data_IF_491094332310
#
_entry.id   IF_491094332310
#
_cell.length_a   1.000
_cell.length_b   1.000
_cell.length_c   1.000
_cell.angle_alpha   90.00
_cell.angle_beta   90.00
_cell.angle_gamma   90.00
#
_symmetry.space_group_name_H-M   'P 1'
#
loop_
_entity.id
_entity.type
_entity.pdbx_description
1 polymer ?
#
# COMPACT_ATOMS: atom_id res chain seq x y z
N UNK A 1 -23.90 10.51 6.95
CA UNK A 1 -22.93 9.43 7.22
C UNK A 1 -22.25 10.94 8.05
N UNK A 2 -22.00 10.94 9.49
CA UNK A 2 -21.09 11.86 10.10
C UNK A 2 -19.60 11.82 9.40
N UNK A 3 -19.13 13.10 9.17
CA UNK A 3 -17.83 13.20 9.08
C UNK A 3 -16.94 12.38 10.05
N UNK A 4 -16.16 11.76 9.90
CA UNK A 4 -15.23 11.15 10.90
C UNK A 4 -14.14 12.51 11.68
N UNK A 5 -14.08 12.01 13.04
CA UNK A 5 -13.01 12.59 13.89
C UNK A 5 -11.84 12.32 14.36
N UNK A 6 -10.77 12.38 13.44
CA UNK A 6 -9.26 11.86 13.79
C UNK A 6 -8.26 12.00 14.78
N UNK A 7 -9.57 12.56 15.85
CA UNK A 7 -9.22 12.70 17.34
C UNK A 7 -9.88 11.96 17.93
N UNK A 8 -10.17 11.32 17.70
CA UNK A 8 -10.48 9.73 17.92
C UNK A 8 -10.11 8.79 17.48
N UNK A 9 -9.45 7.54 18.40
CA UNK A 9 -8.99 6.41 18.07
C UNK A 9 -9.56 5.72 17.19
N UNK A 10 -11.07 5.42 17.95
CA UNK A 10 -11.86 4.39 16.44
C UNK A 10 -12.23 5.02 14.95
N UNK A 11 -11.87 6.27 14.59
CA UNK A 11 -11.77 6.31 13.25
C UNK A 11 -10.45 6.03 12.47
N UNK A 12 -9.16 5.69 13.51
CA UNK A 12 -8.28 4.24 13.50
C UNK A 12 -8.46 3.09 12.79
N UNK A 13 -8.25 2.57 11.86
CA UNK A 13 -7.89 1.21 11.95
C UNK A 13 -6.27 0.49 12.16
N UNK A 14 -5.50 1.37 11.98
CA UNK A 14 -4.08 1.41 13.40
C UNK A 14 -3.69 2.87 13.94
N UNK A 15 -2.93 2.66 15.25
CA UNK A 15 -2.96 3.56 15.76
C UNK A 15 -1.51 3.10 16.22
N UNK A 16 -0.75 3.97 17.25
CA UNK A 16 0.18 3.25 17.96
C UNK A 16 -0.34 3.58 19.33
N UNK A 17 -1.06 4.13 19.69
CA UNK A 17 -2.32 4.41 21.33
C UNK A 17 -3.33 2.97 21.32
N UNK A 18 -3.13 2.15 20.24
CA UNK A 18 -4.21 1.16 20.33
C UNK A 18 -3.88 -0.21 19.95
N UNK A 19 -4.40 -1.16 20.14
CA UNK A 19 -3.80 -2.70 20.02
C UNK A 19 -4.31 -3.08 18.56
N UNK A 20 -3.92 -3.25 17.31
CA UNK A 20 -4.62 -3.24 16.25
C UNK A 20 -3.89 -4.37 15.27
N UNK A 21 -4.20 -5.16 14.62
CA UNK A 21 -4.24 -6.41 13.64
C UNK A 21 -2.58 -5.81 13.05
N UNK A 22 -2.46 -4.30 12.72
CA UNK A 22 -1.04 -4.12 12.03
C UNK A 22 0.01 -4.11 13.28
N UNK A 23 -0.15 -4.26 14.51
CA UNK A 23 0.64 -4.77 15.27
C UNK A 23 1.07 -6.50 15.48
N UNK A 24 0.68 -7.38 14.45
CA UNK A 24 0.42 -8.96 14.59
C UNK A 24 1.91 -8.94 13.60
N UNK A 25 2.94 -9.74 14.61
CA UNK A 25 3.98 -10.39 13.68
C UNK A 25 3.92 -11.65 13.09
N UNK A 26 4.05 -12.42 12.19
CA UNK A 26 4.07 -13.56 11.78
C UNK A 26 4.81 -14.85 12.66
N UNK A 27 4.60 -15.88 12.94
CA UNK A 27 5.35 -16.68 13.96
C UNK A 27 6.73 -16.82 13.70
N UNK A 28 7.12 -17.10 12.50
CA UNK A 28 8.27 -17.27 12.52
C UNK A 28 9.24 -15.83 12.57
N UNK A 29 8.95 -14.50 12.60
CA UNK A 29 9.50 -13.40 12.85
C UNK A 29 9.66 -13.48 14.09
N UNK A 30 8.55 -13.36 15.00
CA UNK A 30 8.53 -13.30 16.23
C UNK A 30 9.60 -13.21 17.42
N UNK A 31 10.79 -14.20 17.10
CA UNK A 31 12.21 -14.75 17.84
C UNK A 31 12.99 -13.52 17.90
N UNK A 32 13.19 -12.75 16.65
CA UNK A 32 13.76 -11.52 15.87
C UNK A 32 13.46 -10.29 16.14
N UNK A 33 12.50 -10.47 16.45
CA UNK A 33 11.53 -8.94 16.47
C UNK A 33 12.27 -7.62 17.03
N UNK A 34 12.61 -6.87 16.49
CA UNK A 34 13.26 -5.30 17.39
C UNK A 34 12.08 -4.08 16.71
N UNK A 35 10.63 -4.09 17.11
CA UNK A 35 10.59 -2.54 16.95
C UNK A 35 11.40 -1.12 16.58
N UNK A 36 11.21 -0.67 15.79
CA UNK A 36 12.17 0.33 15.83
C UNK A 36 10.50 1.98 15.87
N UNK A 37 11.16 2.86 16.69
CA UNK A 37 9.29 3.64 16.76
C UNK A 37 9.72 5.48 16.20
N UNK A 38 11.63 5.57 15.58
CA UNK A 38 11.87 6.48 15.30
C UNK A 38 11.14 7.49 13.55
N UNK A 39 10.58 6.44 12.88
CA UNK A 39 9.58 6.61 12.03
C UNK A 39 8.31 6.40 11.90
N UNK A 40 7.68 7.07 11.41
CA UNK A 40 6.14 7.03 10.84
C UNK A 40 5.58 6.37 9.88
N UNK A 41 4.75 5.60 9.64
CA UNK A 41 4.41 4.93 8.62
C UNK A 41 2.81 5.28 8.75
N UNK A 42 2.47 6.26 7.66
CA UNK A 42 1.15 6.47 7.27
C UNK A 42 0.30 5.52 6.75
N UNK A 43 -0.13 4.48 6.40
CA UNK A 43 -0.89 3.42 5.38
C UNK A 43 -2.29 3.55 5.36
N UNK A 44 -2.10 3.75 4.07
CA UNK A 44 -3.74 3.88 3.35
C UNK A 44 -4.02 2.61 2.64
N UNK A 45 -5.42 1.77 3.58
CA UNK A 45 -5.45 0.54 2.96
C UNK A 45 -6.69 0.87 1.63
N UNK A 46 -6.46 -0.21 0.77
CA UNK A 46 -7.61 -0.63 -0.35
C UNK A 46 -8.76 -0.50 0.40
N UNK A 47 -10.20 -0.78 -1.11
CA UNK A 47 -10.87 -1.31 -0.53
C UNK A 47 -11.75 -2.48 0.25
N UNK A 48 -11.87 -2.59 0.95
CA UNK A 48 -12.90 -3.92 1.24
C UNK A 48 -14.19 -3.56 1.09
N UNK A 49 -14.48 -2.79 0.32
CA UNK A 49 -16.19 -2.64 0.46
C UNK A 49 -16.24 -3.32 -1.08
N UNK A 50 -16.59 -3.95 -1.43
CA UNK A 50 -16.67 -5.19 -2.56
C UNK A 50 -18.09 -5.79 -2.45
N UNK A 51 -19.17 -5.10 -1.98
CA UNK A 51 -19.79 -5.45 -1.54
C UNK A 51 -20.90 -5.09 -3.08
N UNK A 52 -21.56 -5.95 -4.06
CA UNK A 52 -22.19 -5.35 -5.67
C UNK A 52 -23.28 -4.66 -5.11
N UNK A 53 -24.57 -5.01 -4.22
CA UNK A 53 -25.46 -4.31 -3.85
C UNK A 53 -25.24 -2.69 -3.11
N UNK A 54 -24.21 -2.88 -2.36
CA UNK A 54 -23.84 -1.33 -2.48
C UNK A 54 -25.04 -0.86 -1.00
N UNK A 55 -24.88 -1.65 0.05
CA UNK A 55 -26.00 -1.32 0.97
C UNK A 55 -25.60 -0.24 1.53
N UNK A 56 -24.73 0.89 1.46
CA UNK A 56 -24.37 2.30 2.26
C UNK A 56 -23.97 2.80 0.78
N UNK A 57 -24.40 2.77 -0.32
CA UNK A 57 -24.31 3.62 -1.49
C UNK A 57 -22.93 3.15 -1.81
N UNK A 58 -22.28 4.37 -2.72
CA UNK A 58 -21.20 4.19 -3.05
C UNK A 58 -19.72 4.60 -2.20
N UNK A 59 -19.87 4.64 -1.08
CA UNK A 59 -19.00 4.93 0.00
C UNK A 59 -19.52 4.21 1.46
N UNK A 60 -18.03 3.31 2.12
CA UNK A 60 -18.84 2.40 2.98
C UNK A 60 -19.13 3.41 4.49
N UNK A 61 -20.05 2.84 4.94
CA UNK A 61 -20.41 2.98 6.28
C UNK A 61 -18.88 3.21 7.28
N UNK A 62 -19.02 4.30 7.98
CA UNK A 62 -17.98 3.72 9.18
C UNK A 62 -18.18 2.90 11.01
N UNK A 63 -19.92 2.89 10.91
CA UNK A 63 -20.47 1.75 11.39
C UNK A 63 -20.34 1.02 11.27
N UNK A 64 -20.06 0.14 9.85
CA UNK A 64 -20.36 -1.44 9.51
C UNK A 64 -19.15 -2.56 10.35
N UNK A 65 -19.98 -2.97 11.36
CA UNK A 65 -19.02 -3.64 12.03
C UNK A 65 -17.90 -4.96 11.61
N UNK A 66 -19.20 -5.71 10.51
CA UNK A 66 -18.47 -6.89 9.13
C UNK A 66 -17.61 -6.06 8.79
N UNK A 67 -17.89 -4.71 7.79
CA UNK A 67 -16.65 -3.96 6.94
C UNK A 67 -15.35 -3.78 7.86
N UNK A 68 -15.71 -3.52 8.80
CA UNK A 68 -14.76 -3.09 9.92
C UNK A 68 -13.57 -3.76 10.33
N UNK A 69 -14.50 -5.10 11.06
CA UNK A 69 -13.25 -6.21 10.38
C UNK A 69 -12.54 -7.11 9.66
N UNK A 70 -13.37 -6.58 8.36
CA UNK A 70 -13.07 -7.47 7.40
C UNK A 70 -11.64 -6.35 6.60
N UNK A 71 -11.71 -5.14 6.91
CA UNK A 71 -10.58 -4.41 6.64
C UNK A 71 -9.52 -4.61 7.48
N UNK A 72 -9.59 -4.85 9.05
CA UNK A 72 -9.08 -5.18 9.92
C UNK A 72 -8.19 -6.25 10.06
N UNK A 73 -8.87 -7.72 9.91
CA UNK A 73 -8.09 -8.99 9.39
C UNK A 73 -7.85 -9.11 8.21
N UNK A 74 -7.94 -8.46 7.18
CA UNK A 74 -7.14 -8.44 6.02
C UNK A 74 -6.60 -7.52 5.34
N UNK A 75 -6.66 -6.60 4.93
CA UNK A 75 -5.03 -5.60 4.51
C UNK A 75 -4.93 -4.64 5.84
N UNK A 76 -4.82 -5.09 6.89
CA UNK A 76 -4.21 -4.20 8.48
C UNK A 76 -3.27 -5.61 8.25
N UNK A 77 -3.84 -6.68 8.93
CA UNK A 77 -3.31 -7.59 9.10
C UNK A 77 -2.35 -8.02 8.10
N UNK A 78 -2.28 -8.10 6.52
CA UNK A 78 -1.43 -8.46 5.42
C UNK A 78 -0.87 -7.58 5.09
N UNK A 79 -0.80 -6.34 5.08
CA UNK A 79 -0.72 -5.68 4.31
C UNK A 79 0.55 -4.42 5.03
N UNK A 80 -0.05 -3.63 6.40
CA UNK A 80 0.05 -2.64 7.10
C UNK A 80 1.02 -3.40 8.10
N UNK A 81 0.64 -4.03 8.49
CA UNK A 81 1.86 -5.27 9.70
C UNK A 81 3.35 -5.54 8.98
N UNK A 82 3.45 -5.31 7.48
CA UNK A 82 5.03 -5.74 6.93
C UNK A 82 5.78 -4.26 7.47
N UNK A 83 5.04 -3.04 7.75
CA UNK A 83 5.60 -2.09 8.62
C UNK A 83 5.94 -1.71 9.77
N UNK A 84 5.74 -2.68 10.47
CA UNK A 84 5.61 -2.50 11.90
C UNK A 84 6.69 -2.99 12.76
N UNK A 85 7.93 -3.35 11.65
CA UNK A 85 8.92 -3.67 12.21
C UNK A 85 9.89 -2.23 12.41
N UNK A 86 9.63 -0.74 11.47
CA UNK A 86 10.47 0.18 11.74
C UNK A 86 9.94 1.44 12.09
N UNK A 87 8.90 1.72 12.25
CA UNK A 87 7.97 2.45 12.64
C UNK A 87 6.74 2.46 13.67
N UNK A 88 6.08 3.53 13.49
CA UNK A 88 4.36 3.58 14.06
C UNK A 88 3.51 3.64 13.32
N UNK A 89 2.67 2.69 13.10
CA UNK A 89 2.15 2.47 11.89
C UNK A 89 0.35 3.31 12.00
N UNK A 90 0.05 4.20 11.27
CA UNK A 90 -1.02 4.73 11.67
C UNK A 90 -2.01 4.91 10.13
N UNK A 91 -3.45 4.23 10.39
CA UNK A 91 -3.98 3.71 9.25
C UNK A 91 -5.20 4.58 9.47
N UNK A 92 -6.09 5.41 8.58
CA UNK A 92 -7.16 5.58 8.76
C UNK A 92 -8.03 4.76 8.28
N UNK A 93 -9.24 4.87 9.32
CA UNK A 93 -11.14 5.02 8.90
C UNK A 93 -11.72 5.56 7.63
N UNK A 94 -11.64 5.57 6.62
CA UNK A 94 -12.02 6.41 5.35
C UNK A 94 -13.05 5.76 5.31
N UNK A 95 -14.14 6.82 4.59
CA UNK A 95 -15.12 6.24 3.93
C UNK A 95 -15.09 5.76 2.44
N UNK A 96 -14.53 4.44 2.03
CA UNK A 96 -13.74 4.11 1.20
C UNK A 96 -14.84 4.12 -0.36
N UNK A 97 -14.70 4.34 -0.75
CA UNK A 97 -15.53 4.27 -2.13
C UNK A 97 -15.54 2.49 -2.23
N UNK A 98 -16.35 1.93 -3.17
CA UNK A 98 -17.15 0.80 -3.40
C UNK A 98 -16.56 0.31 -4.33
N UNK A 99 -16.12 -0.63 -4.46
CA UNK A 99 -14.75 -1.80 -5.49
C UNK A 99 -15.83 -1.13 -7.18
N UNK A 100 -16.99 -1.08 -7.13
CA UNK A 100 -17.65 -0.66 -8.92
C UNK A 100 -17.50 0.90 -8.92
N UNK A 101 -17.14 1.25 -7.76
CA UNK A 101 -16.44 3.15 -8.44
C UNK A 101 -15.42 3.32 -9.55
N UNK A 102 -14.68 1.87 -9.58
CA UNK A 102 -13.52 1.75 -10.90
C UNK A 102 -14.10 1.31 -11.71
N UNK A 103 -15.37 0.90 -11.85
CA UNK A 103 -15.64 0.51 -13.04
C UNK A 103 -17.41 0.97 -13.37
N UNK A 104 -17.70 2.25 -13.20
CA UNK A 104 -18.73 2.71 -13.77
C UNK A 104 -19.40 2.37 -15.15
N UNK A 105 -20.63 2.08 -15.16
CA UNK A 105 -21.27 1.66 -16.60
C UNK A 105 -22.29 2.85 -17.11
N UNK A 106 -22.06 3.86 -16.52
CA UNK A 106 -23.24 5.33 -16.97
C UNK A 106 -22.45 6.13 -16.69
N UNK A 107 -23.08 7.27 -17.19
CA UNK A 107 -22.68 8.48 -16.94
C UNK A 107 -22.88 9.08 -15.52
N UNK A 108 -24.06 8.82 -15.18
CA UNK A 108 -25.03 8.96 -13.80
C UNK A 108 -23.54 8.25 -12.73
N UNK A 109 -23.24 6.67 -13.08
CA UNK A 109 -22.23 6.53 -12.40
C UNK A 109 -20.89 6.41 -12.34
N UNK A 110 -20.48 7.61 -13.23
CA UNK A 110 -18.82 7.82 -13.53
C UNK A 110 -19.57 9.18 -12.51
N UNK A 111 -20.07 10.26 -12.41
CA UNK A 111 -20.52 11.37 -11.53
C UNK A 111 -20.38 10.44 -10.00
N UNK A 112 -21.01 9.70 -9.84
CA UNK A 112 -21.04 9.36 -8.50
C UNK A 112 -19.77 8.55 -7.77
N UNK A 113 -19.20 7.77 -8.74
CA UNK A 113 -17.85 7.09 -8.40
C UNK A 113 -16.56 8.30 -8.18
N UNK A 114 -16.87 9.73 -9.28
CA UNK A 114 -16.05 10.31 -8.62
C UNK A 114 -16.34 11.35 -7.56
N UNK A 115 -17.71 11.34 -7.14
CA UNK A 115 -18.03 12.22 -5.81
C UNK A 115 -17.30 11.37 -4.74
N UNK A 116 -17.40 9.60 -4.46
CA UNK A 116 -17.31 8.99 -3.93
C UNK A 116 -15.41 8.89 -3.23
N UNK A 117 -14.68 8.98 -4.33
CA UNK A 117 -13.59 9.41 -3.77
C UNK A 117 -12.94 10.18 -3.60
N UNK A 118 -13.64 11.53 -4.26
CA UNK A 118 -13.35 13.09 -3.92
C UNK A 118 -13.68 12.61 -2.11
N UNK A 119 -14.80 12.03 -1.66
CA UNK A 119 -15.13 11.89 -0.06
C UNK A 119 -14.18 11.00 0.57
N UNK A 120 -13.97 9.98 -0.29
CA UNK A 120 -12.52 8.92 0.65
C UNK A 120 -11.09 9.78 0.94
N UNK A 121 -11.21 10.87 -0.35
CA UNK A 121 -9.87 11.56 -0.71
C UNK A 121 -9.70 12.81 0.63
N UNK A 122 -11.26 13.42 1.26
CA UNK A 122 -11.04 14.02 1.67
C UNK A 122 -11.04 13.90 2.96
N UNK A 123 -11.37 12.17 3.71
CA UNK A 123 -11.41 11.70 5.09
C UNK A 123 -9.75 11.57 5.13
N UNK A 124 -8.96 10.66 3.92
CA UNK A 124 -7.94 10.67 4.10
C UNK A 124 -6.86 11.41 4.20
N UNK A 125 -7.12 12.97 3.43
CA UNK A 125 -6.53 14.01 3.90
C UNK A 125 -7.03 14.52 5.40
N UNK A 126 -8.34 14.54 6.09
CA UNK A 126 -7.96 14.78 7.33
C UNK A 126 -7.13 13.73 8.28
N UNK A 127 -7.36 13.17 8.08
CA UNK A 127 -6.81 12.02 8.87
C UNK A 127 -5.20 12.16 8.77
N UNK A 128 -4.40 12.52 7.58
CA UNK A 128 -3.25 12.94 7.64
C UNK A 128 -2.79 14.12 8.36
N UNK A 129 -3.62 15.14 8.17
CA UNK A 129 -3.44 16.65 8.80
C UNK A 129 -3.28 16.45 9.94
N UNK A 130 -4.40 15.50 11.08
CA UNK A 130 -4.58 15.60 12.36
C UNK A 130 -3.23 14.57 12.50
N UNK A 131 -2.73 13.89 12.07
CA UNK A 131 -1.51 12.92 12.25
C UNK A 131 -0.21 14.15 12.12
N UNK A 132 -0.43 14.88 11.24
CA UNK A 132 1.06 15.63 11.20
C UNK A 132 1.17 16.49 12.37
N UNK A 133 -0.22 17.31 12.76
CA UNK A 133 -0.29 18.30 13.98
C UNK A 133 -0.29 17.72 15.22
N UNK A 134 -0.47 16.27 15.16
CA UNK A 134 -1.06 15.88 16.89
C UNK A 134 0.03 14.95 16.92
N UNK A 135 0.87 13.94 16.02
CA UNK A 135 1.57 12.63 16.63
C UNK A 135 3.12 12.39 15.95
N UNK A 136 2.66 13.38 14.55
CA UNK A 136 4.21 12.89 14.19
C UNK A 136 5.55 13.85 14.50
N UNK A 137 5.19 15.02 15.62
CA UNK A 137 6.01 15.67 15.85
C UNK A 137 7.42 15.56 15.21
N UNK A 138 7.35 16.03 14.04
CA UNK A 138 8.62 15.65 12.99
C UNK A 138 9.64 14.50 12.51
N UNK A 139 8.75 13.33 13.06
CA UNK A 139 9.82 12.34 12.83
C UNK A 139 9.85 11.65 11.03
N UNK A 140 10.60 11.33 10.24
CA UNK A 140 10.29 10.94 9.29
C UNK A 140 9.28 10.25 8.75
N UNK A 141 8.81 10.06 7.65
CA UNK A 141 7.36 9.38 7.43
C UNK A 141 7.65 8.75 6.13
N UNK A 142 6.95 7.43 6.34
CA UNK A 142 7.05 6.09 5.22
C UNK A 142 5.45 6.84 4.72
N UNK A 143 4.95 7.18 3.49
CA UNK A 143 3.41 6.87 2.79
C UNK A 143 3.58 5.29 2.70
N UNK A 144 2.83 4.54 2.77
CA UNK A 144 2.46 3.07 2.13
C UNK A 144 1.09 2.87 1.73
N UNK A 145 0.68 2.04 0.64
CA UNK A 145 -0.64 2.51 0.43
C UNK A 145 -0.97 1.38 -0.73
N UNK A 146 -1.95 0.62 -0.99
CA UNK A 146 -2.47 -0.34 -1.71
C UNK A 146 -3.44 -0.09 -2.20
N UNK A 147 -3.88 -0.22 -3.84
CA UNK A 147 -5.22 -0.09 -4.47
C UNK A 147 -5.80 1.36 -4.60
N UNK A 148 -6.71 0.89 -3.81
CA UNK A 148 -7.73 2.72 -3.57
C UNK A 148 -7.14 3.51 -2.63
N UNK A 149 -6.06 2.86 -1.19
CA UNK A 149 -5.26 3.46 -0.93
C UNK A 149 -3.87 4.45 -1.55
N UNK A 150 -4.39 3.41 -2.78
CA UNK A 150 -2.80 4.65 -3.97
C UNK A 150 -3.56 5.49 -5.05
N UNK A 151 -5.00 5.01 -4.88
CA UNK A 151 -5.35 6.61 -5.73
C UNK A 151 -5.46 7.63 -4.77
N UNK A 152 -5.80 7.74 -3.32
CA UNK A 152 -5.03 8.94 -2.62
C UNK A 152 -3.89 9.37 -1.99
N UNK A 153 -3.22 7.75 -2.15
CA UNK A 153 -1.90 8.62 -1.59
C UNK A 153 -1.21 9.41 -2.97
N UNK A 154 -1.54 8.51 -3.99
CA UNK A 154 -0.89 10.09 -5.38
C UNK A 154 -1.21 11.45 -5.08
N UNK A 155 -2.47 11.56 -4.41
CA UNK A 155 -2.62 12.94 -4.80
C UNK A 155 -2.06 13.38 -3.22
N UNK A 156 -1.99 12.76 -2.21
CA UNK A 156 -1.83 12.90 -0.73
C UNK A 156 0.04 13.65 -0.70
N UNK A 157 0.54 12.53 -1.06
CA UNK A 157 2.26 12.67 -1.96
C UNK A 157 1.91 13.46 -2.78
N UNK A 158 1.50 14.12 -3.34
CA UNK A 158 1.54 15.09 -4.76
C UNK A 158 1.48 16.93 -3.79
N UNK A 159 0.37 16.88 -2.91
CA UNK A 159 -0.45 18.30 -2.04
C UNK A 159 0.96 18.28 -1.34
N UNK A 160 1.23 17.02 -0.35
CA UNK A 160 2.06 17.32 0.94
C UNK A 160 3.60 17.52 0.79
N UNK A 161 4.25 16.71 0.02
CA UNK A 161 5.31 16.11 -0.33
C UNK A 161 6.21 16.80 -1.58
N UNK A 162 5.87 16.19 -2.69
CA UNK A 162 6.47 16.86 -3.78
C UNK A 162 6.15 18.47 -4.27
N UNK A 163 7.94 18.78 -4.17
CA UNK A 163 8.57 20.41 -4.30
C UNK A 163 8.53 21.01 -2.88
N UNK A 164 7.55 20.04 -1.79
CA UNK A 164 7.71 20.73 -0.65
C UNK A 164 8.28 20.80 0.78
N UNK A 165 7.85 21.22 1.36
CA UNK A 165 9.03 21.41 2.91
C UNK A 165 8.84 19.87 3.49
N UNK A 166 8.04 19.44 3.35
CA UNK A 166 7.69 17.65 4.06
C UNK A 166 8.59 17.16 3.31
N UNK A 167 9.14 16.97 2.14
CA UNK A 167 9.66 16.48 1.17
C UNK A 167 10.72 15.60 1.73
N UNK A 168 11.31 16.41 2.77
CA UNK A 168 12.82 16.66 3.61
C UNK A 168 12.41 15.47 4.08
N UNK A 169 11.31 14.79 4.95
CA UNK A 169 10.99 14.19 5.77
C UNK A 169 10.65 12.31 5.12
N UNK A 170 10.34 12.30 4.12
CA UNK A 170 10.11 11.12 3.40
C UNK A 170 11.17 10.53 3.01
N UNK A 171 11.16 9.42 4.05
CA UNK A 171 11.48 8.23 3.75
C UNK A 171 11.44 7.14 2.41
N UNK A 172 10.43 6.85 2.01
CA UNK A 172 10.09 6.56 1.09
C UNK A 172 8.49 6.39 0.63
N UNK A 173 7.51 6.21 -0.42
CA UNK A 173 6.86 6.53 -1.09
C UNK A 173 6.00 4.66 -1.49
N UNK A 174 5.64 4.00 -0.75
CA UNK A 174 5.07 2.63 -1.46
C UNK A 174 3.96 2.86 -1.90
N UNK A 175 3.65 2.96 -3.25
CA UNK A 175 2.69 3.39 -4.03
C UNK A 175 2.09 2.36 -4.70
N UNK A 176 1.22 1.44 -4.01
CA UNK A 176 1.45 -0.18 -4.83
C UNK A 176 -0.24 -0.40 -5.26
N UNK A 177 -0.19 -0.94 -6.64
CA UNK A 177 -1.48 -1.30 -6.55
C UNK A 177 -2.63 -0.62 -7.87
N UNK A 178 -1.78 0.61 -8.02
CA UNK A 178 -2.56 1.37 -8.87
C UNK A 178 -1.38 1.97 -9.73
N UNK A 179 -1.96 2.16 -11.26
CA UNK A 179 -0.94 2.78 -11.88
C UNK A 179 -0.28 3.94 -11.30
N UNK A 180 0.99 4.40 -11.34
CA UNK A 180 1.73 5.70 -11.25
C UNK A 180 2.22 6.26 -12.42
N UNK A 181 1.94 7.03 -13.07
CA UNK A 181 1.93 8.02 -14.49
C UNK A 181 3.71 8.62 -13.88
N UNK A 182 4.19 8.37 -14.89
CA UNK A 182 6.03 8.75 -14.71
C UNK A 182 5.95 10.16 -14.36
N UNK A 183 5.07 10.99 -15.16
CA UNK A 183 4.92 12.48 -14.49
C UNK A 183 4.15 13.31 -14.12
N UNK A 184 3.46 12.52 -12.80
CA UNK A 184 2.39 12.28 -11.99
C UNK A 184 3.16 13.55 -10.91
N UNK A 185 4.79 12.85 -10.44
CA UNK A 185 5.58 14.12 -9.56
C UNK A 185 6.56 14.85 -10.30
N UNK A 186 6.29 16.29 -9.79
CA UNK A 186 7.65 16.85 -10.41
C UNK A 186 8.86 16.47 -10.01
N UNK A 187 9.12 16.29 -8.83
CA UNK A 187 10.32 16.40 -8.01
C UNK A 187 11.03 15.00 -7.35
N UNK A 188 9.69 14.12 -6.80
CA UNK A 188 9.77 12.62 -5.99
C UNK A 188 9.87 12.16 -7.34
N UNK A 189 11.42 11.18 -7.67
CA UNK A 189 11.36 10.23 -9.08
C UNK A 189 11.42 8.47 -7.98
N UNK A 190 11.37 7.79 -8.98
CA UNK A 190 11.33 6.55 -8.42
C UNK A 190 12.69 5.92 -8.64
N UNK A 191 12.65 4.67 -7.55
CA UNK A 191 13.68 4.73 -6.50
C UNK A 191 14.73 3.57 -7.56
N UNK A 192 16.32 4.33 -7.93
CA UNK A 192 16.89 3.27 -8.52
C UNK A 192 17.77 2.52 -7.61
N UNK A 193 17.63 2.48 -6.08
CA UNK A 193 18.55 1.68 -5.61
C UNK A 193 17.96 1.48 -4.30
N UNK A 194 18.29 0.05 -3.62
CA UNK A 194 17.33 -0.58 -2.50
C UNK A 194 18.19 0.46 -1.07
N UNK A 195 18.67 1.91 -0.94
CA UNK A 195 18.70 2.36 -0.12
C UNK A 195 18.78 4.02 -0.31
N UNK A 196 18.04 4.15 -1.81
CA UNK A 196 17.51 5.67 -1.78
C UNK A 196 16.33 6.20 -1.15
N UNK A 197 16.22 6.93 -0.47
CA UNK A 197 15.57 7.70 -0.03
C UNK A 197 14.91 8.63 -0.64
N UNK A 198 13.94 9.35 0.16
CA UNK A 198 12.92 10.44 -0.62
C UNK A 198 12.40 10.52 -2.49
N UNK A 199 12.22 8.67 -2.74
CA UNK A 199 11.66 8.21 -3.97
C UNK A 199 10.60 7.71 -3.90
N UNK A 200 9.85 7.15 -4.71
CA UNK A 200 8.61 6.40 -4.86
C UNK A 200 8.59 5.00 -5.14
N UNK A 201 8.41 4.02 -5.18
CA UNK A 201 8.11 2.52 -5.24
C UNK A 201 6.85 2.11 -5.61
N UNK A 202 6.04 1.33 -7.12
CA UNK A 202 4.75 1.54 -7.43
C UNK A 202 5.37 -0.31 -8.12
N UNK A 203 3.91 -0.95 -8.09
CA UNK A 203 4.08 -2.38 -8.87
C UNK A 203 2.43 -2.55 -8.80
N UNK A 204 2.00 -3.36 -9.72
CA UNK A 204 1.00 -4.07 -9.80
C UNK A 204 1.07 -5.34 -10.61
N UNK A 205 0.79 -6.72 -9.85
CA UNK A 205 1.20 -8.15 -9.88
C UNK A 205 0.01 -8.47 -11.03
N UNK A 206 0.53 -9.14 -12.34
CA UNK A 206 0.05 -10.09 -13.25
C UNK A 206 0.71 -11.50 -13.54
N UNK A 207 0.19 -12.78 -13.66
CA UNK A 207 0.54 -13.38 -14.37
C UNK A 207 1.46 -12.75 -15.50
N UNK A 208 2.68 -13.50 -15.91
CA UNK A 208 3.58 -13.39 -16.58
C UNK A 208 2.85 -13.75 -18.29
N UNK A 209 3.16 -12.57 -19.21
CA UNK A 209 2.40 -12.22 -20.38
C UNK A 209 0.99 -11.99 -20.48
N UNK A 210 0.47 -11.78 -19.28
CA UNK A 210 -0.98 -11.16 -19.21
C UNK A 210 -0.90 -10.11 -18.75
N UNK A 211 -2.29 -9.11 -19.59
CA UNK A 211 -2.50 -7.39 -18.65
C UNK A 211 -3.91 -7.32 -19.04
N UNK A 212 -4.62 -7.29 -18.69
CA UNK A 212 -5.83 -6.96 -18.56
C UNK A 212 -6.66 -5.87 -19.53
N UNK A 213 -7.45 -5.37 -19.81
CA UNK A 213 -7.79 -4.53 -21.03
C UNK A 213 -7.94 -3.13 -20.09
N UNK A 214 -7.90 -2.95 -19.40
CA UNK A 214 -7.87 -1.13 -18.74
C UNK A 214 -6.66 -0.95 -18.43
N UNK A 215 -5.97 -2.05 -18.16
CA UNK A 215 -4.02 -1.59 -18.55
C UNK A 215 -4.18 -1.39 -20.04
N UNK A 216 -3.85 -2.15 -20.88
CA UNK A 216 -3.53 -2.14 -22.77
C UNK A 216 -4.12 -0.75 -23.02
N UNK A 217 -5.25 -0.35 -22.22
CA UNK A 217 -6.22 1.03 -22.62
C UNK A 217 -5.06 2.41 -22.39
N UNK A 218 -4.07 2.09 -21.11
CA UNK A 218 -3.11 3.32 -20.49
C UNK A 218 -2.16 4.16 -21.68
N UNK A 219 -2.28 5.28 -21.69
CA UNK A 219 -1.44 5.86 -22.94
C UNK A 219 -0.09 6.21 -22.13
N UNK A 220 0.11 5.30 -21.38
CA UNK A 220 1.89 5.23 -20.57
C UNK A 220 2.11 4.21 -20.09
N UNK A 221 3.30 4.15 -19.85
CA UNK A 221 3.84 3.18 -19.10
C UNK A 221 4.07 3.31 -17.36
N UNK A 222 3.40 2.99 -16.76
CA UNK A 222 3.39 3.53 -15.34
C UNK A 222 4.38 3.09 -14.56
N UNK A 223 4.72 3.57 -13.66
CA UNK A 223 6.18 3.30 -13.02
C UNK A 223 6.16 2.20 -12.01
N UNK A 224 7.30 0.99 -12.52
CA UNK A 224 7.34 -0.19 -12.06
C UNK A 224 8.62 -0.60 -10.93
N UNK A 225 8.38 -0.76 -9.66
CA UNK A 225 9.72 -1.48 -8.85
C UNK A 225 9.81 -2.79 -8.91
N UNK A 226 10.85 -3.29 -9.17
CA UNK A 226 10.89 -4.58 -8.93
C UNK A 226 10.85 -4.66 -7.18
N UNK A 227 9.56 -5.50 -6.86
CA UNK A 227 9.75 -5.76 -5.17
C UNK A 227 11.00 -6.43 -4.91
N UNK A 228 11.64 -6.92 -5.70
CA UNK A 228 12.95 -7.94 -4.67
C UNK A 228 14.27 -7.53 -5.08
N UNK A 229 14.05 -6.87 -6.56
CA UNK A 229 15.54 -5.66 -6.25
C UNK A 229 15.51 -4.41 -5.63
N UNK A 230 14.40 -3.85 -4.98
CA UNK A 230 13.75 -3.02 -4.62
C UNK A 230 14.28 -1.16 -6.11
N UNK A 231 14.46 -1.91 -7.32
CA UNK A 231 14.88 -0.61 -8.21
C UNK A 231 13.80 -1.13 -8.92
N UNK A 232 13.66 0.68 -9.70
CA UNK A 232 12.99 0.75 -11.21
C UNK A 232 13.91 -0.08 -12.70
N UNK A 233 14.99 -0.13 -12.32
CA UNK A 233 16.05 -0.49 -13.69
C UNK A 233 16.82 -2.04 -13.61
N UNK A 234 17.00 -2.46 -12.18
CA UNK A 234 17.06 -3.98 -11.97
C UNK A 234 15.55 -5.01 -12.03
N UNK A 235 15.46 -5.01 -13.79
CA UNK A 235 14.11 -5.11 -14.21
C UNK A 235 13.91 -7.16 -13.59
N UNK A 236 14.90 -7.87 -13.03
CA UNK A 236 14.72 -9.85 -13.20
C UNK A 236 15.13 -10.01 -11.96
N UNK A 237 14.15 -10.16 -11.04
CA UNK A 237 14.28 -11.18 -10.04
C UNK A 237 14.02 -12.55 -9.70
N UNK A 238 14.59 -14.06 -9.70
CA UNK A 238 13.50 -15.23 -9.76
C UNK A 238 13.57 -15.44 -8.57
N UNK A 239 12.71 -16.26 -8.22
CA UNK A 239 11.87 -16.95 -7.26
C UNK A 239 12.54 -17.50 -5.96
N UNK A 240 13.79 -17.51 -6.47
CA UNK A 240 14.91 -18.37 -5.90
C UNK A 240 15.67 -16.98 -4.27
N UNK A 241 15.34 -15.84 -5.33
CA UNK A 241 15.30 -14.32 -4.27
C UNK A 241 14.33 -13.99 -3.39
N UNK A 242 13.83 -14.51 -3.26
CA UNK A 242 12.14 -14.34 -2.85
C UNK A 242 12.52 -15.39 -1.34
N UNK A 243 12.22 -14.57 -0.48
CA UNK A 243 12.97 -14.66 1.00
C UNK A 243 11.75 -15.52 1.73
N UNK A 244 10.75 -14.64 1.18
CA UNK A 244 9.28 -15.37 1.39
C UNK A 244 8.03 -14.42 1.47
N UNK A 245 7.06 -15.14 1.16
CA UNK A 245 5.31 -14.11 1.38
C UNK A 245 4.44 -15.10 2.52
N UNK A 246 3.02 -14.28 2.20
CA UNK A 246 2.21 -14.71 3.40
C UNK A 246 0.90 -14.92 2.42
N UNK A 247 0.62 -16.10 2.05
CA UNK A 247 -0.52 -16.44 1.26
C UNK A 247 -1.46 -17.27 1.54
N UNK A 248 -1.25 -18.14 2.56
CA UNK A 248 -2.35 -19.13 2.43
C UNK A 248 -2.37 -18.76 4.08
N UNK A 249 -1.92 -18.10 4.95
CA UNK A 249 -1.92 -18.08 6.40
C UNK A 249 -0.91 -17.28 7.44
N UNK A 250 -1.81 -16.02 8.07
CA UNK A 250 -0.63 -14.84 8.59
C UNK A 250 0.84 -15.62 9.32
N UNK A 251 -0.20 -16.93 9.66
CA UNK A 251 1.45 -17.47 10.65
C UNK A 251 2.40 -18.43 9.67
N UNK A 252 2.15 -18.43 8.34
CA UNK A 252 2.99 -19.19 7.40
C UNK A 252 3.97 -18.12 6.55
N UNK A 253 5.47 -18.23 6.60
CA UNK A 253 5.83 -17.81 5.52
C UNK A 253 6.49 -18.63 4.71
N UNK A 254 5.87 -18.80 3.15
CA UNK A 254 6.28 -19.67 1.74
C UNK A 254 7.25 -18.87 1.20
N UNK A 255 8.60 -19.29 1.41
CA UNK A 255 9.74 -18.91 0.81
C UNK A 255 9.63 -19.23 -0.87
N UNK A 256 10.60 -18.86 -2.00
CA UNK A 256 9.98 -18.58 -3.42
C UNK A 256 9.07 -18.53 -3.75
N UNK A 257 7.81 -17.77 -2.90
CA UNK A 257 7.00 -18.28 -3.33
C UNK A 257 6.53 -17.43 -5.02
N UNK A 258 6.88 -16.23 -5.35
CA UNK A 258 6.99 -16.06 -6.74
C UNK A 258 8.61 -15.11 -7.18
N UNK A 259 8.46 -14.97 -8.72
CA UNK A 259 9.52 -14.24 -8.95
C UNK A 259 8.79 -12.97 -9.52
N UNK A 260 9.93 -12.22 -9.93
CA UNK A 260 9.67 -10.80 -10.31
C UNK A 260 10.20 -10.22 -11.28
N UNK A 261 9.35 -9.76 -12.10
CA UNK A 261 9.77 -9.02 -13.95
C UNK A 261 9.09 -7.96 -14.14
N UNK A 262 9.72 -6.70 -14.07
CA UNK A 262 9.07 -5.22 -14.44
C UNK A 262 9.26 -5.62 -16.56
N UNK A 263 8.27 -5.18 -16.42
CA UNK A 263 7.68 -4.89 -18.17
C UNK A 263 6.31 -3.90 -18.42
N UNK A 264 6.38 -3.45 -19.55
CA UNK A 264 5.27 -2.94 -19.68
C UNK A 264 4.29 -2.26 -19.04
N UNK A 265 5.33 -1.05 -17.48
CA UNK A 265 4.48 -0.91 -16.77
C UNK A 265 3.57 -1.61 -15.93
N UNK A 266 3.81 -2.69 -15.72
CA UNK A 266 3.20 -3.70 -14.92
C UNK A 266 4.36 -4.53 -14.03
N UNK A 267 4.30 -5.67 -13.02
CA UNK A 267 5.05 -6.37 -12.31
C UNK A 267 4.91 -8.06 -13.16
N UNK A 268 5.63 -8.54 -13.87
CA UNK A 268 4.78 -9.97 -14.13
C UNK A 268 5.83 -11.24 -13.35
N UNK A 269 4.84 -12.15 -13.04
CA UNK A 269 5.25 -13.42 -12.14
C UNK A 269 4.82 -14.47 -12.95
N UNK A 270 5.64 -15.65 -12.66
CA UNK A 270 4.93 -17.12 -12.98
C UNK A 270 3.98 -17.36 -12.09
N UNK A 271 3.13 -18.59 -12.67
CA UNK A 271 2.26 -18.86 -11.21
C UNK A 271 2.83 -18.95 -9.99
N UNK A 272 2.42 -18.27 -8.72
CA UNK A 272 3.21 -18.43 -7.50
C UNK A 272 2.99 -19.79 -6.85
N UNK A 273 4.05 -20.28 -6.20
CA UNK A 273 3.87 -21.53 -5.87
C UNK A 273 4.10 -21.83 -4.26
N UNK A 274 2.68 -22.12 -3.61
CA UNK A 274 2.56 -22.68 -2.49
C UNK A 274 1.48 -23.60 -2.30
N UNK A 275 1.08 -23.84 -1.28
CA UNK A 275 0.51 -25.36 -1.27
C UNK A 275 -1.15 -25.25 -1.51
N UNK A 276 -1.71 -25.87 -2.39
CA UNK A 276 -3.01 -25.51 -3.11
C UNK A 276 -3.23 -24.99 -4.08
N UNK A 277 -1.64 -24.47 -4.89
CA UNK A 277 -1.96 -23.47 -5.70
C UNK A 277 -2.50 -24.27 -7.04
N UNK A 278 -2.90 -25.38 -7.18
CA UNK A 278 -3.62 -25.42 -8.32
C UNK A 278 -4.79 -25.34 -8.80
N UNK A 279 -5.54 -24.89 -7.30
CA UNK A 279 -6.59 -23.98 -7.26
C UNK A 279 -7.03 -22.61 -7.21
N UNK A 280 -5.60 -22.12 -7.45
CA UNK A 280 -5.35 -20.54 -8.02
C UNK A 280 -5.26 -20.43 -9.22
N UNK A 281 -6.16 -20.07 -10.19
CA UNK A 281 -6.34 -19.90 -11.09
C UNK A 281 -6.65 -18.89 -12.17
N UNK A 282 -6.79 -17.52 -11.61
CA UNK A 282 -6.31 -16.45 -11.67
C UNK A 282 -5.25 -15.45 -12.28
N UNK A 283 -5.14 -14.80 -13.82
CA UNK A 283 -4.24 -14.10 -14.01
C UNK A 283 -3.75 -12.53 -13.41
N UNK A 284 -4.60 -11.96 -12.66
CA UNK A 284 -4.65 -11.04 -11.96
C UNK A 284 -4.22 -11.61 -10.27
N UNK A 285 -2.86 -11.04 -9.91
CA UNK A 285 -2.35 -11.08 -8.71
C UNK A 285 -2.32 -10.14 -7.88
N UNK A 286 -3.38 -8.77 -8.11
CA UNK A 286 -3.06 -7.36 -7.25
C UNK A 286 -3.75 -7.54 -5.96
N UNK A 287 -4.15 -8.41 -5.30
CA UNK A 287 -4.71 -8.95 -4.02
C UNK A 287 -3.59 -8.74 -3.38
N UNK A 288 -2.41 -9.73 -3.97
CA UNK A 288 -1.49 -10.51 -3.36
C UNK A 288 0.04 -9.38 -3.82
N UNK A 289 -0.13 -8.43 -4.31
CA UNK A 289 0.75 -7.23 -4.13
C UNK A 289 2.11 -7.16 -3.12
N UNK A 290 1.36 -7.11 -1.87
CA UNK A 290 2.29 -7.17 -0.92
C UNK A 290 2.69 -8.46 -0.48
N UNK A 291 2.08 -9.04 -0.20
CA UNK A 291 1.66 -10.63 0.51
C UNK A 291 2.81 -11.52 -0.46
N UNK A 292 3.31 -11.38 -1.64
CA UNK A 292 3.75 -12.09 -2.52
C UNK A 292 5.12 -11.70 -2.14
N UNK A 293 5.28 -10.51 -1.65
CA UNK A 293 6.89 -10.16 -1.56
C UNK A 293 7.16 -9.69 -0.05
N UNK A 294 6.37 -9.94 1.00
CA UNK A 294 6.03 -9.58 2.37
C UNK A 294 7.93 -9.14 3.00
N UNK A 295 8.18 -10.56 2.78
CA UNK A 295 9.32 -10.38 3.76
C UNK A 295 10.54 -9.34 2.74
N UNK A 296 10.38 -9.33 1.46
CA UNK A 296 11.70 -8.54 0.90
C UNK A 296 10.72 -6.89 1.02
N UNK A 297 9.55 -6.71 0.88
CA UNK A 297 9.43 -5.65 1.44
C UNK A 297 9.52 -4.77 2.99
N UNK A 298 9.38 -6.02 3.94
CA UNK A 298 10.10 -5.20 5.01
C UNK A 298 11.16 -5.05 5.34
N UNK A 299 11.85 -5.67 4.77
CA UNK A 299 13.45 -5.81 4.69
C UNK A 299 13.97 -4.58 3.99
N UNK A 300 13.27 -4.48 2.69
CA UNK A 300 13.90 -2.99 2.27
C UNK A 300 13.06 -2.16 3.11
N UNK A 301 12.03 -1.95 3.25
CA UNK A 301 11.59 -0.63 4.57
C UNK A 301 12.53 -0.26 5.76
N UNK A 302 13.39 -1.52 6.24
CA UNK A 302 14.48 -0.97 7.17
C UNK A 302 15.86 -0.95 6.38
N UNK A 303 15.96 -0.94 5.19
CA UNK A 303 17.35 -0.71 4.78
C UNK A 303 16.87 0.53 4.61
N UNK A 304 15.59 1.38 3.95
CA UNK A 304 15.64 2.78 3.70
C UNK A 304 15.64 3.53 4.80
N UNK A 305 14.88 3.03 6.04
CA UNK A 305 15.01 3.60 7.34
C UNK A 305 16.55 3.76 7.67
N UNK A 306 17.39 2.91 7.84
CA UNK A 306 18.51 2.94 8.46
C UNK A 306 19.40 4.33 7.40
N UNK A 307 19.42 3.73 6.16
CA UNK A 307 19.63 4.75 5.12
C UNK A 307 19.50 6.30 5.21
N UNK A 308 18.33 6.86 5.73
CA UNK A 308 17.85 7.88 5.91
C UNK A 308 18.21 8.57 7.14
N UNK A 309 18.05 7.81 7.98
CA UNK A 309 19.30 8.14 10.30
C UNK A 309 20.67 8.22 9.43
N UNK A 310 21.10 7.95 8.29
CA UNK A 310 23.11 7.61 8.17
C UNK A 310 23.12 9.00 7.54
N UNK A 311 22.37 9.42 6.78
CA UNK A 311 22.49 10.85 5.95
C UNK A 311 22.48 11.81 6.98
N UNK A 312 21.80 12.30 7.67
CA UNK A 312 21.57 13.17 9.00
C UNK A 312 20.29 13.70 8.44
N UNK A 313 19.85 13.98 9.53
CA UNK A 313 18.66 15.11 9.54
C UNK A 313 19.06 16.55 9.72
N UNK A 314 19.12 16.93 8.11
CA UNK A 314 19.24 18.40 8.47
C UNK A 314 19.49 19.57 9.23
#
# INVERSE_FOLDING_TARGET
MNTPDYTDLNFWAAHPYKQDPSDSIPKPLRKNYQPDSSVDVFFIHPTTYTDNQRPFGWNASLSDALLTAKTDYSTILFQASIFNEVGRVFAPRYRQANLSAYFPVSSADTVAALQAFELAYADVKAAFITYLETYNQGRPIIIASHSQGTTHSKRLVKEFFDGKNLQSKLVAAYLVGIPVEPDWFNSIQPCRTPDQTGCLLSWRTYKEGYKPDYVLKENYHAVVTNPLTWSNADTVAERKENKGGIVTGFNSIVKKVAAARTADGVLWTSKPRFFGNIFFTTKNYHVGDFNLYYLSVRENVKQRTEAYKKKGTP
#
